data_IF_747355111000
#
_entry.id   IF_747355111000
#
_cell.length_a   1.000
_cell.length_b   1.000
_cell.length_c   1.000
_cell.angle_alpha   90.00
_cell.angle_beta   90.00
_cell.angle_gamma   90.00
#
_symmetry.space_group_name_H-M   'P 1'
#
loop_
_entity.id
_entity.type
_entity.pdbx_description
1 polymer ?
#
# COMPACT_ATOMS: atom_id res chain seq x y z
N UNK A 1 -8.26 13.38 -15.06
CA UNK A 1 -8.51 13.92 -13.69
C UNK A 1 -7.63 13.72 -12.47
N UNK A 2 -7.28 14.90 -12.45
CA UNK A 2 -5.97 15.43 -10.61
C UNK A 2 -6.74 14.58 -9.62
N UNK A 3 -7.05 13.72 -9.17
CA UNK A 3 -7.73 13.14 -8.24
C UNK A 3 -7.01 12.23 -7.59
N UNK A 4 -6.14 12.50 -6.16
CA UNK A 4 -5.37 11.10 -5.57
C UNK A 4 -6.31 9.92 -5.09
N UNK A 5 -6.76 9.19 -5.45
CA UNK A 5 -7.82 8.07 -5.62
C UNK A 5 -7.32 6.73 -6.28
N UNK A 6 -7.86 5.78 -5.46
CA UNK A 6 -7.68 4.34 -6.34
C UNK A 6 -8.04 4.37 -7.38
N UNK A 7 -7.03 3.31 -7.82
CA UNK A 7 -7.37 3.17 -9.76
C UNK A 7 -8.34 2.10 -10.39
N UNK A 8 -8.93 1.39 -9.20
CA UNK A 8 -9.51 0.24 -9.60
C UNK A 8 -8.88 -0.97 -10.61
N UNK A 9 -7.24 -0.34 -10.70
CA UNK A 9 -7.04 -1.44 -11.89
C UNK A 9 -7.12 -2.86 -11.26
N UNK A 10 -6.72 -4.10 -13.16
CA UNK A 10 -7.26 -5.28 -12.80
C UNK A 10 -6.27 -5.70 -13.38
N UNK A 11 -5.66 -7.24 -12.97
CA UNK A 11 -5.26 -8.17 -13.75
C UNK A 11 -5.83 -9.45 -14.07
N UNK A 12 -5.63 -9.63 -15.86
CA UNK A 12 -6.69 -10.97 -15.91
C UNK A 12 -8.37 -10.70 -15.14
N UNK A 13 -8.75 -9.87 -15.54
CA UNK A 13 -9.88 -9.68 -14.88
C UNK A 13 -9.94 -9.61 -13.47
N UNK A 14 -9.11 -9.63 -12.92
CA UNK A 14 -9.27 -9.90 -11.61
C UNK A 14 -8.93 -8.41 -10.88
N UNK A 15 -8.98 -7.96 -9.37
CA UNK A 15 -8.85 -6.63 -8.97
C UNK A 15 -7.60 -6.49 -8.35
N UNK A 16 -6.62 -5.44 -8.58
CA UNK A 16 -5.28 -5.48 -7.97
C UNK A 16 -5.63 -4.77 -6.51
N UNK A 17 -4.64 -5.39 -5.46
CA UNK A 17 -4.23 -4.63 -4.75
C UNK A 17 -3.47 -3.42 -4.73
N UNK A 18 -3.67 -2.35 -3.92
CA UNK A 18 -3.28 -0.96 -4.41
C UNK A 18 -3.05 0.04 -2.98
N UNK A 19 -1.20 0.28 -2.88
CA UNK A 19 -0.92 1.50 -2.08
C UNK A 19 -0.73 2.75 -2.64
N UNK A 20 -1.28 4.01 -2.50
CA UNK A 20 -0.75 4.98 -2.68
C UNK A 20 -0.10 5.88 -1.53
N UNK A 21 1.07 6.41 -2.44
CA UNK A 21 1.47 7.74 -1.47
C UNK A 21 2.10 8.82 -2.04
N UNK A 22 2.31 10.02 -1.46
CA UNK A 22 2.34 11.18 -2.29
C UNK A 22 3.67 12.25 -1.26
N UNK A 23 4.53 12.56 -1.70
CA UNK A 23 5.43 13.68 -1.53
C UNK A 23 5.58 14.51 -1.94
N UNK A 24 5.59 15.65 -0.98
CA UNK A 24 6.21 17.24 -1.74
C UNK A 24 6.96 17.27 -1.93
N UNK A 25 7.98 17.56 -2.79
CA UNK A 25 9.87 17.80 -3.33
C UNK A 25 9.78 19.33 -2.65
N UNK A 26 10.38 19.31 -1.79
CA UNK A 26 11.34 20.33 -0.66
C UNK A 26 12.74 20.55 -1.55
N UNK A 27 13.45 21.69 -1.52
CA UNK A 27 14.26 21.92 -1.75
C UNK A 27 15.08 21.36 -3.73
N UNK A 28 13.85 21.03 -4.70
CA UNK A 28 14.27 20.56 -5.48
C UNK A 28 14.82 18.96 -5.24
N UNK A 29 14.26 18.26 -4.14
CA UNK A 29 14.83 16.94 -4.02
C UNK A 29 13.80 16.26 -3.22
N UNK A 30 13.55 15.05 -3.79
CA UNK A 30 12.51 14.05 -3.21
C UNK A 30 13.25 12.50 -2.69
N UNK A 31 14.73 13.07 -2.50
CA UNK A 31 15.58 11.33 -1.84
C UNK A 31 14.54 10.39 -1.43
N UNK A 32 14.78 9.12 -2.24
CA UNK A 32 14.03 8.17 -0.86
C UNK A 32 12.45 7.75 -1.50
N UNK A 33 12.40 8.62 -1.96
CA UNK A 33 10.25 8.22 -2.24
C UNK A 33 9.85 6.95 -1.89
N UNK A 34 10.55 5.80 -2.55
CA UNK A 34 10.02 4.97 -2.87
C UNK A 34 9.99 3.99 -1.32
N UNK A 35 11.23 4.34 -0.55
CA UNK A 35 11.96 3.95 0.92
C UNK A 35 10.61 4.85 1.89
N UNK A 36 10.67 5.96 1.86
CA UNK A 36 9.23 6.79 2.91
C UNK A 36 8.48 5.99 2.32
N UNK A 37 7.80 5.67 0.95
CA UNK A 37 6.28 4.93 0.60
C UNK A 37 6.03 4.01 1.68
N UNK A 38 6.89 2.98 1.30
CA UNK A 38 6.91 1.63 1.95
C UNK A 38 7.10 1.74 3.52
N UNK A 39 8.24 2.31 4.22
CA UNK A 39 8.27 3.11 5.38
C UNK A 39 6.59 3.45 6.25
N UNK A 40 6.05 4.32 5.25
CA UNK A 40 4.80 5.10 5.91
C UNK A 40 3.63 4.08 5.69
N UNK A 41 4.02 3.20 4.65
CA UNK A 41 2.52 1.91 4.78
C UNK A 41 3.07 1.24 5.63
N UNK A 42 4.15 0.88 6.08
CA UNK A 42 4.50 -0.42 6.43
C UNK A 42 4.41 0.19 8.71
N UNK A 43 4.51 1.54 8.81
CA UNK A 43 4.13 2.33 10.11
C UNK A 43 3.39 2.12 10.74
N UNK A 44 1.94 1.83 9.93
CA UNK A 44 0.63 1.58 10.09
C UNK A 44 0.43 0.81 11.18
N UNK A 45 1.33 -0.47 11.26
CA UNK A 45 1.21 -1.87 12.47
C UNK A 45 1.10 -1.27 13.48
N UNK A 46 1.70 0.18 13.73
CA UNK A 46 1.60 0.35 15.23
C UNK A 46 -0.06 0.62 15.81
N UNK A 47 -0.68 0.94 14.52
CA UNK A 47 -2.59 0.73 14.97
C UNK A 47 -3.07 -0.52 14.31
N UNK A 48 -2.47 -1.70 13.84
CA UNK A 48 -2.84 -2.80 14.39
C UNK A 48 -2.92 -3.82 14.88
N UNK A 49 -4.17 -4.02 15.19
CA UNK A 49 -4.32 -5.41 16.49
C UNK A 49 -4.53 -6.61 16.13
N UNK A 50 -3.57 -7.37 15.93
CA UNK A 50 -3.40 -8.56 15.77
C UNK A 50 -4.07 -9.67 16.50
N UNK A 51 -4.67 -9.40 17.45
CA UNK A 51 -5.27 -10.09 18.42
C UNK A 51 -7.04 -9.91 18.20
N UNK A 52 -7.09 -8.94 17.05
CA UNK A 52 -8.67 -8.65 16.58
C UNK A 52 -8.55 -8.70 15.40
N UNK A 53 -7.75 -9.36 14.20
CA UNK A 53 -7.14 -9.15 13.16
C UNK A 53 -8.70 -8.42 12.04
N UNK A 54 -8.67 -6.76 11.56
CA UNK A 54 -9.94 -7.01 10.47
C UNK A 54 -9.53 -5.50 9.47
N UNK A 55 -9.94 -5.32 8.83
CA UNK A 55 -9.93 -4.30 8.03
C UNK A 55 -9.72 -2.74 8.51
N UNK A 56 -8.85 -1.97 8.41
CA UNK A 56 -9.21 -0.86 8.94
C UNK A 56 -8.66 0.68 7.77
N UNK A 57 -9.57 1.62 7.48
CA UNK A 57 -8.74 2.72 6.86
C UNK A 57 -7.63 3.31 7.22
N UNK A 58 -6.89 2.78 8.39
CA UNK A 58 -5.63 3.27 8.91
C UNK A 58 -4.66 2.40 9.04
N UNK A 59 -4.93 1.44 9.06
CA UNK A 59 -4.26 0.20 8.65
C UNK A 59 -4.18 -0.69 7.20
N UNK A 60 -4.41 -0.17 6.39
CA UNK A 60 -5.18 -0.76 4.96
C UNK A 60 -3.58 -1.08 4.49
N UNK A 61 -2.90 0.13 4.36
CA UNK A 61 -1.19 -0.01 3.57
C UNK A 61 -0.60 -1.06 4.33
N UNK A 62 -0.65 -1.35 5.18
CA UNK A 62 0.27 -2.41 6.07
C UNK A 62 -0.59 -3.52 5.62
N UNK A 63 -1.56 -3.86 5.94
CA UNK A 63 -2.05 -4.97 6.01
C UNK A 63 -1.62 -5.79 4.20
N UNK A 64 -1.88 -4.91 3.38
CA UNK A 64 -1.60 -5.06 1.69
C UNK A 64 -0.34 -5.37 1.91
N UNK A 65 0.70 -4.59 2.12
CA UNK A 65 2.03 -4.82 1.93
C UNK A 65 2.43 -6.14 2.54
N UNK A 66 2.07 -6.38 3.67
CA UNK A 66 2.15 -7.86 4.52
C UNK A 66 1.22 -9.13 4.17
N UNK A 67 0.41 -8.57 3.02
CA UNK A 67 -0.72 -10.11 2.84
C UNK A 67 0.00 -11.04 2.09
N UNK A 68 0.55 -12.11 3.21
CA UNK A 68 0.57 -13.69 2.54
C UNK A 68 0.43 -14.22 1.24
N UNK A 69 -0.74 -13.67 1.04
CA UNK A 69 -1.50 -14.41 -0.39
C UNK A 69 -1.07 -13.84 -1.38
N UNK A 70 -0.58 -12.34 -1.41
CA UNK A 70 -0.25 -11.69 -2.79
C UNK A 70 1.09 -12.35 -2.97
N UNK A 71 1.38 -12.48 -4.58
CA UNK A 71 2.22 -13.06 -5.20
C UNK A 71 3.30 -12.00 -5.81
N UNK A 72 2.59 -11.71 -6.65
CA UNK A 72 3.38 -9.71 -7.31
C UNK A 72 3.51 -9.02 -7.30
N UNK A 73 4.02 -7.84 -7.56
CA UNK A 73 4.42 -6.57 -6.75
C UNK A 73 4.73 -5.59 -7.89
N UNK A 74 3.63 -5.35 -8.74
CA UNK A 74 4.32 -3.78 -9.36
C UNK A 74 4.33 -2.28 -8.97
N UNK A 75 5.33 -1.55 -8.93
CA UNK A 75 5.72 -0.22 -8.45
C UNK A 75 5.99 0.82 -9.72
N UNK A 76 5.42 1.81 -9.40
CA UNK A 76 5.80 3.17 -9.91
C UNK A 76 5.81 3.97 -9.40
N UNK A 77 6.95 5.39 -9.96
CA UNK A 77 6.88 6.33 -9.38
C UNK A 77 6.77 6.96 -10.59
N UNK A 78 6.47 7.95 -10.26
CA UNK A 78 5.52 9.25 -11.35
C UNK A 78 5.97 11.00 -10.34
N UNK A 79 6.48 11.77 -11.35
CA UNK A 79 6.24 13.29 -10.65
C UNK A 79 5.47 14.06 -11.26
N UNK A 80 4.75 15.02 -10.21
CA UNK A 80 3.74 16.24 -11.20
C UNK A 80 4.17 16.79 -12.20
N UNK A 81 3.62 17.24 -13.39
CA UNK A 81 3.58 17.88 -14.41
C UNK A 81 4.74 19.37 -14.00
N UNK A 82 4.19 19.82 -12.95
CA UNK A 82 5.26 21.27 -11.94
C UNK A 82 6.40 20.64 -11.83
N UNK A 83 6.82 19.03 -10.99
CA UNK A 83 7.89 18.75 -10.58
C UNK A 83 7.95 19.11 -9.23
N UNK A 84 6.42 19.56 -8.78
CA UNK A 84 6.58 19.66 -6.98
C UNK A 84 5.92 18.47 -6.10
N UNK A 85 5.51 17.58 -6.66
CA UNK A 85 4.87 15.97 -5.89
C UNK A 85 6.09 14.96 -6.58
N UNK A 86 5.70 13.97 -5.67
CA UNK A 86 6.38 12.82 -6.13
C UNK A 86 5.38 11.74 -5.89
N UNK A 87 4.59 10.71 -6.81
CA UNK A 87 3.70 10.03 -6.58
C UNK A 87 4.13 8.74 -6.68
N UNK A 88 4.19 8.11 -5.97
CA UNK A 88 4.07 6.36 -5.99
C UNK A 88 2.88 5.11 -5.27
N UNK A 89 2.96 4.54 -6.58
CA UNK A 89 2.05 3.70 -6.33
C UNK A 89 2.37 1.90 -5.97
N UNK A 90 2.08 1.25 -5.97
CA UNK A 90 2.45 -0.28 -5.41
C UNK A 90 1.26 -1.21 -5.61
N UNK A 91 1.24 -2.01 -7.06
CA UNK A 91 0.12 -2.66 -6.92
C UNK A 91 0.08 -4.51 -6.76
N UNK A 92 -0.64 -5.20 -6.23
CA UNK A 92 -0.63 -6.62 -5.62
C UNK A 92 -1.26 -7.24 -6.34
N UNK A 93 -1.00 -8.31 -6.45
CA UNK A 93 -1.84 -9.94 -6.94
C UNK A 93 -1.31 -11.00 -6.64
N UNK A 94 -1.81 -11.98 -6.25
CA UNK A 94 -3.92 -11.47 -5.77
C UNK A 94 -4.15 -9.88 -5.14
N UNK A 95 -4.89 -9.56 -5.29
CA UNK A 95 -5.51 -8.56 -4.14
C UNK A 95 -5.37 -8.82 -2.39
N UNK A 96 -4.58 -8.05 -1.84
CA UNK A 96 -5.28 -8.14 -0.08
C UNK A 96 -6.19 -7.28 0.24
N UNK A 97 -6.48 -7.61 2.08
CA UNK A 97 -7.57 -6.76 2.16
C UNK A 97 -8.98 -7.04 1.90
N UNK A 98 -9.06 -8.45 1.34
CA UNK A 98 -10.33 -9.15 0.89
C UNK A 98 -11.12 -9.59 2.56
N UNK A 99 -12.33 -9.13 1.98
CA UNK A 99 -13.16 -9.41 3.66
C UNK A 99 -13.82 -10.34 3.60
N UNK A 100 -13.29 -11.12 4.80
CA UNK A 100 -13.36 -12.73 4.94
C UNK A 100 -13.45 -13.07 6.28
N UNK A 101 -14.00 -14.08 6.79
CA UNK A 101 -14.05 -14.76 7.95
C UNK A 101 -12.79 -15.29 8.21
N UNK A 102 -11.82 -14.51 9.32
CA UNK A 102 -10.35 -15.09 9.52
C UNK A 102 -9.74 -14.94 7.95
N UNK A 103 -9.56 -14.04 7.18
CA UNK A 103 -8.82 -13.84 6.20
C UNK A 103 -7.47 -13.19 6.89
N UNK A 104 -7.96 -11.78 7.45
CA UNK A 104 -6.71 -11.14 8.04
C UNK A 104 -5.98 -11.69 8.71
N UNK A 105 -6.50 -12.73 9.80
CA UNK A 105 -5.33 -13.31 10.75
C UNK A 105 -4.28 -14.42 9.66
N UNK A 106 -4.84 -14.88 9.19
CA UNK A 106 -4.17 -16.07 7.91
C UNK A 106 -3.32 -15.26 6.83
N UNK A 107 -3.31 -14.03 6.56
CA UNK A 107 -2.65 -12.97 5.82
C UNK A 107 -1.85 -12.11 6.21
N UNK A 108 -1.91 -11.63 7.09
CA UNK A 108 -1.64 -10.70 8.29
C UNK A 108 -0.70 -11.38 9.57
N UNK A 109 0.37 -11.71 9.55
CA UNK A 109 0.94 -12.68 10.69
C UNK A 109 1.68 -11.69 11.42
N UNK A 110 1.79 -11.84 12.89
CA UNK A 110 2.68 -11.06 13.35
C UNK A 110 4.40 -10.86 13.62
N UNK A 111 4.97 -9.83 13.70
CA UNK A 111 6.33 -10.05 13.28
C UNK A 111 6.79 -10.87 14.26
N UNK A 112 7.93 -11.63 13.79
CA UNK A 112 8.46 -12.79 14.58
C UNK A 112 9.24 -12.04 15.63
N UNK A 113 9.24 -12.41 16.84
CA UNK A 113 9.88 -12.17 17.94
C UNK A 113 11.39 -12.61 17.38
#
# INVERSE_FOLDING_TARGET
TSTFEHSGNQLENEPLGENLYMQWITFGRAPGSARAAVKGWYDEISMHNFQRPKFSPKTGHFTQLVWKSSKKLGVGIAYSPDRRGVYVVANYYPAGNIMGSGSFEKNVLPPNC
#
